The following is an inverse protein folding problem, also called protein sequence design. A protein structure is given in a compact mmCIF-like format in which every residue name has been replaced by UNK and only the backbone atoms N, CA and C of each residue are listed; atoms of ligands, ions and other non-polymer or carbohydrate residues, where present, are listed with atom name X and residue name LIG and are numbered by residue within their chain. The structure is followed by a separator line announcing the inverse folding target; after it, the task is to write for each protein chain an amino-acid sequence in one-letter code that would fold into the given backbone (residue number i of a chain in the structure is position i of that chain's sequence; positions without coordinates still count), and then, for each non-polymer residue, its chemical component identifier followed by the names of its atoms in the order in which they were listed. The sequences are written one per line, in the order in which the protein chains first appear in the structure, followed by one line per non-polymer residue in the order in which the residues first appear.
data_IF_940176914149
#
_entry.id   IF_940176914149
#
_cell.length_a   1.000
_cell.length_b   1.000
_cell.length_c   1.000
_cell.angle_alpha   90.00
_cell.angle_beta   90.00
_cell.angle_gamma   90.00
#
_symmetry.space_group_name_H-M   'P 1'
#
loop_
_entity.id
_entity.type
_entity.pdbx_description
1 polymer ?
#
# COMPACT_ATOMS: atom_id res chain seq x y z
N UNK A 1 -12.66 4.76 9.11
CA UNK A 1 -12.09 4.36 7.86
C UNK A 1 -11.44 3.43 7.94
N UNK A 2 -11.36 2.38 7.20
CA UNK A 2 -10.70 1.26 7.33
C UNK A 2 -9.59 1.54 5.63
N UNK A 3 -8.32 1.54 5.99
CA UNK A 3 -7.04 1.32 4.57
C UNK A 3 -6.76 0.12 4.80
N UNK A 4 -6.99 -1.09 3.55
CA UNK A 4 -6.55 -2.01 3.63
C UNK A 4 -5.42 -1.83 2.58
N UNK A 5 -3.75 -2.65 2.52
CA UNK A 5 -2.99 -2.94 1.19
C UNK A 5 -2.24 -4.26 1.34
N UNK A 6 -2.28 -4.57 0.13
CA UNK A 6 -1.74 -5.94 0.05
C UNK A 6 -1.17 -6.57 -1.15
N UNK A 7 0.13 -6.68 -1.07
CA UNK A 7 0.40 -7.23 -2.54
C UNK A 7 -0.13 -8.52 -3.21
N UNK A 8 -0.77 -8.30 -4.38
CA UNK A 8 -0.91 -9.47 -4.88
C UNK A 8 -0.94 -10.95 -5.48
N UNK A 9 0.47 -10.88 -5.28
CA UNK A 9 1.83 -11.70 -5.62
C UNK A 9 1.51 -11.74 -7.27
N UNK A 10 2.36 -11.03 -7.96
CA UNK A 10 2.17 -11.19 -9.80
C UNK A 10 0.86 -11.36 -10.04
N UNK A 11 -0.95 -9.98 -9.58
CA UNK A 11 -1.80 -9.99 -10.00
C UNK A 11 -2.62 -11.07 -9.49
N UNK A 12 -2.38 -12.16 -7.92
CA UNK A 12 -3.23 -13.19 -7.88
C UNK A 12 -3.62 -14.42 -8.46
N UNK A 13 -3.25 -14.07 -9.41
CA UNK A 13 -3.43 -15.17 -10.56
C UNK A 13 -4.85 -16.33 -10.60
N UNK A 14 -4.79 -17.65 -10.22
CA UNK A 14 -5.62 -18.54 -9.57
C UNK A 14 -6.14 -18.23 -8.26
N UNK A 15 -5.47 -17.00 -7.65
CA UNK A 15 -5.95 -16.60 -6.36
C UNK A 15 -6.70 -15.83 -6.11
N UNK A 16 -7.19 -15.13 -7.38
CA UNK A 16 -7.72 -13.90 -6.82
C UNK A 16 -9.63 -13.94 -6.19
N UNK A 17 -10.23 -15.44 -6.84
CA UNK A 17 -11.16 -15.72 -5.87
C UNK A 17 -11.60 -15.55 -4.28
N UNK A 18 -10.37 -16.31 -3.57
CA UNK A 18 -10.03 -16.02 -2.52
C UNK A 18 -9.53 -14.98 -1.60
N UNK A 19 -8.37 -14.35 -2.55
CA UNK A 19 -7.81 -13.03 -1.95
C UNK A 19 -8.75 -11.96 -2.17
N UNK A 20 -9.92 -11.85 -3.31
CA UNK A 20 -10.96 -11.09 -2.79
C UNK A 20 -11.82 -11.48 -1.60
N UNK A 21 -11.87 -12.40 -1.11
CA UNK A 21 -12.87 -12.99 -0.75
C UNK A 21 -12.44 -12.43 1.16
N UNK A 22 -11.04 -12.71 0.74
CA UNK A 22 -9.96 -12.34 2.17
C UNK A 22 -10.48 -11.03 2.35
N UNK A 23 -10.11 -9.87 1.61
CA UNK A 23 -9.64 -8.55 1.57
C UNK A 23 -11.66 -8.15 2.13
N UNK A 24 -11.98 -8.64 1.24
CA UNK A 24 -13.92 -8.06 1.63
C UNK A 24 -14.02 -8.46 3.86
N UNK A 25 -13.51 -9.21 3.52
CA UNK A 25 -13.86 -10.02 5.32
C UNK A 25 -13.04 -9.10 6.19
N UNK A 26 -11.95 -8.14 5.68
CA UNK A 26 -11.41 -6.69 6.27
C UNK A 26 -12.32 -5.86 6.60
N UNK A 27 -13.61 -5.92 5.40
CA UNK A 27 -14.18 -4.51 5.48
C UNK A 27 -13.90 -3.08 5.08
N UNK A 28 -12.83 -3.19 4.15
CA UNK A 28 -11.83 -2.12 3.66
C UNK A 28 -13.07 -1.29 3.21
N UNK A 29 -12.41 0.37 3.37
CA UNK A 29 -13.19 1.81 3.33
C UNK A 29 -12.08 2.12 1.39
N UNK A 30 -10.98 1.44 1.65
CA UNK A 30 -10.08 1.89 0.66
C UNK A 30 -8.91 0.85 0.33
N UNK A 31 -8.60 -0.02 -0.20
CA UNK A 31 -7.84 -0.83 -0.62
C UNK A 31 -6.89 -0.07 -1.44
N UNK A 32 -5.50 -0.46 -1.70
CA UNK A 32 -4.16 -0.56 -1.88
C UNK A 32 -3.41 -1.54 -2.59
N UNK A 33 -3.84 -2.10 -3.85
CA UNK A 33 -3.81 -3.21 -4.53
C UNK A 33 -2.26 -3.00 -5.05
N UNK A 34 -0.89 -3.81 -4.64
CA UNK A 34 0.00 -3.68 -5.48
C UNK A 34 0.48 -5.00 -6.20
N UNK A 35 1.43 -4.77 -7.38
CA UNK A 35 1.49 -5.77 -8.28
C UNK A 35 0.34 -6.11 -8.85
N UNK A 36 -0.59 -5.24 -9.25
CA UNK A 36 -1.82 -5.50 -9.49
C UNK A 36 -1.34 -5.41 -11.13
N UNK A 37 -1.97 -6.19 -12.02
CA UNK A 37 -1.71 -6.08 -13.82
C UNK A 37 -3.07 -5.97 -14.23
N UNK A 38 -3.02 -4.74 -15.29
CA UNK A 38 -4.23 -4.31 -16.20
C UNK A 38 -3.84 -5.41 -16.88
N UNK A 39 -5.15 -5.76 -17.87
CA UNK A 39 -5.59 -5.69 -19.23
C UNK A 39 -4.63 -7.79 -18.95
N UNK A 40 -4.95 -8.05 -18.03
CA UNK A 40 -5.31 -8.89 -17.75
C UNK A 40 -6.48 -9.53 -17.24
N UNK A 41 -6.34 -11.56 -17.51
CA UNK A 41 -8.19 -11.90 -16.96
C UNK A 41 -8.22 -12.08 -15.41
N UNK A 42 -7.04 -11.89 -14.38
CA UNK A 42 -7.28 -12.08 -13.10
C UNK A 42 -7.61 -10.34 -12.77
N UNK A 43 -6.99 -9.26 -13.41
CA UNK A 43 -6.92 -7.89 -13.38
C UNK A 43 -8.31 -7.26 -13.96
N UNK A 44 -9.05 -7.74 -14.45
CA UNK A 44 -10.54 -7.52 -15.08
C UNK A 44 -11.31 -8.24 -13.97
N UNK A 45 -10.89 -9.46 -13.91
CA UNK A 45 -11.41 -10.12 -12.75
C UNK A 45 -11.84 -8.94 -11.09
N UNK A 46 -10.84 -8.73 -10.93
CA UNK A 46 -10.32 -7.93 -9.66
C UNK A 46 -11.18 -6.75 -9.60
N UNK A 47 -11.00 -5.64 -10.70
CA UNK A 47 -11.88 -4.34 -11.59
C UNK A 47 -13.15 -4.84 -11.37
N UNK A 48 -13.92 -5.48 -11.98
CA UNK A 48 -15.79 -6.19 -12.13
C UNK A 48 -15.99 -6.44 -10.75
N UNK A 49 -15.23 -7.48 -10.16
CA UNK A 49 -15.99 -7.75 -8.21
C UNK A 49 -16.14 -6.51 -7.18
N UNK A 50 -14.62 -5.80 -7.78
CA UNK A 50 -15.04 -4.37 -6.79
C UNK A 50 -15.68 -3.51 -7.21
N UNK A 51 -15.99 -3.09 -8.62
CA UNK A 51 -17.25 -2.17 -9.41
C UNK A 51 -18.68 -2.85 -8.66
N UNK A 52 -18.91 -4.21 -8.67
CA UNK A 52 -20.07 -4.84 -8.43
C UNK A 52 -20.12 -4.88 -6.89
N UNK A 53 -19.30 -4.32 -6.06
CA UNK A 53 -19.59 -3.82 -4.44
C UNK A 53 -19.10 -2.74 -4.73
N UNK A 54 -19.59 -1.59 -5.19
CA UNK A 54 -19.83 -0.58 -5.35
C UNK A 54 -18.65 0.09 -4.90
N UNK A 55 -17.16 -0.47 -5.41
CA UNK A 55 -16.11 0.51 -4.93
C UNK A 55 -15.52 1.35 -6.56
N UNK A 56 -15.29 2.20 -5.75
CA UNK A 56 -14.45 3.11 -7.29
C UNK A 56 -13.21 2.75 -7.27
N UNK A 57 -12.26 2.42 -8.68
CA UNK A 57 -11.28 2.20 -8.91
C UNK A 57 -10.47 3.15 -9.73
N UNK A 58 -9.07 3.08 -9.58
CA UNK A 58 -8.16 3.88 -10.34
C UNK A 58 -6.92 3.09 -10.27
N UNK A 59 -5.92 2.81 -11.09
CA UNK A 59 -5.09 2.16 -11.56
C UNK A 59 -3.79 2.55 -12.13
N UNK A 60 -2.59 2.34 -11.87
CA UNK A 60 -1.41 2.64 -13.00
C UNK A 60 -1.90 2.04 -14.36
N UNK A 61 -1.05 3.21 -15.43
CA UNK A 61 -1.10 2.60 -16.89
C UNK A 61 -1.04 1.94 -17.71
N UNK A 62 0.16 1.24 -17.20
CA UNK A 62 0.95 0.57 -17.85
C UNK A 62 0.82 -1.35 -17.59
N UNK A 63 0.15 -1.67 -18.81
CA UNK A 63 0.00 -3.13 -19.45
C UNK A 63 0.62 -4.11 -19.03
N UNK A 64 2.02 -3.57 -19.05
CA UNK A 64 2.98 -4.55 -19.53
C UNK A 64 3.59 -5.01 -18.13
N UNK A 65 3.37 -4.22 -16.79
CA UNK A 65 3.99 -4.37 -15.72
C UNK A 65 3.59 -4.87 -14.69
N UNK A 66 3.77 -5.13 -13.04
CA UNK A 66 2.96 -5.16 -11.99
C UNK A 66 2.98 -3.47 -11.54
N UNK A 67 1.68 -2.99 -11.19
CA UNK A 67 1.59 -1.72 -11.15
C UNK A 67 0.48 -1.65 -9.85
N UNK A 68 0.13 -0.51 -10.01
CA UNK A 68 -0.90 -0.20 -8.19
C UNK A 68 -2.34 -0.10 -8.56
N UNK A 69 -3.06 -0.42 -7.92
CA UNK A 69 -4.90 -0.49 -8.02
C UNK A 69 -5.20 0.19 -6.65
N UNK A 70 -5.48 1.32 -6.76
CA UNK A 70 -6.57 2.09 -5.35
C UNK A 70 -8.01 2.03 -5.74
N UNK A 71 -8.89 0.91 -4.74
CA UNK A 71 -10.15 1.20 -4.84
C UNK A 71 -10.53 1.67 -3.77
N UNK A 72 -11.83 2.35 -3.81
CA UNK A 72 -12.57 3.00 -2.53
C UNK A 72 -13.93 3.24 -2.43
N UNK A 73 -14.74 3.03 -1.47
CA UNK A 73 -16.37 2.97 -0.95
C UNK A 73 -16.61 4.70 -1.61
N UNK A 74 -15.72 5.67 -1.29
CA UNK A 74 -15.99 7.37 -1.73
C UNK A 74 -15.27 7.43 -3.29
N UNK A 75 -16.46 8.26 -3.58
CA UNK A 75 -15.76 8.63 -5.22
C UNK A 75 -13.99 9.21 -5.35
N UNK A 76 -13.67 8.65 -6.26
CA UNK A 76 -12.18 8.87 -6.57
C UNK A 76 -12.35 9.74 -7.87
N UNK A 77 -11.06 10.62 -7.39
CA UNK A 77 -10.44 11.92 -8.15
C UNK A 77 -9.27 11.63 -8.40
N UNK A 78 -9.12 11.24 -9.87
CA UNK A 78 -7.36 10.74 -10.50
C UNK A 78 -6.89 12.12 -10.79
N UNK A 79 -5.69 12.26 -9.62
CA UNK A 79 -4.46 13.52 -9.19
C UNK A 79 -3.42 12.70 -10.50
N UNK A 80 -2.84 11.49 -10.39
CA UNK A 80 -1.88 11.07 -11.33
C UNK A 80 -1.68 9.33 -11.13
N UNK A 81 -1.46 9.36 -12.65
CA UNK A 81 -1.48 7.38 -13.01
C UNK A 81 0.13 7.34 -13.83
N UNK A 82 0.74 6.39 -13.45
CA UNK A 82 2.39 6.25 -14.01
C UNK A 82 2.98 4.42 -13.56
N UNK A 83 3.70 4.81 -13.69
CA UNK A 83 4.58 3.60 -13.88
C UNK A 83 4.59 3.13 -11.88
N UNK A 84 4.21 1.90 -11.97
CA UNK A 84 3.59 1.36 -10.81
C UNK A 84 2.92 2.95 -9.43
N UNK A 85 2.38 3.74 -9.79
CA UNK A 85 2.29 4.37 -8.91
C UNK A 85 0.90 4.99 -9.38
N UNK A 86 0.11 5.34 -8.39
CA UNK A 86 -1.36 5.92 -8.34
C UNK A 86 -1.35 7.31 -7.49
N UNK A 87 -2.03 8.12 -7.53
CA UNK A 87 -2.24 9.23 -6.97
C UNK A 87 -3.97 9.63 -7.02
N UNK A 88 -4.64 9.29 -5.95
CA UNK A 88 -6.17 10.04 -5.74
C UNK A 88 -6.08 10.38 -4.85
N UNK A 89 -7.85 11.42 -4.86
CA UNK A 89 -7.99 12.17 -3.56
C UNK A 89 -9.35 10.92 -3.74
N UNK A 90 -9.63 11.03 -3.07
CA UNK A 90 -11.03 10.56 -2.08
C UNK A 90 -12.15 11.20 -1.57
N UNK A 91 -13.01 11.83 -2.58
CA UNK A 91 -14.09 13.20 -2.28
C UNK A 91 -14.87 12.48 -0.90
N UNK A 92 -15.34 13.54 -0.07
CA UNK A 92 -16.17 13.48 1.00
C UNK A 92 -14.91 12.91 2.40
N UNK A 93 -13.99 12.21 2.26
CA UNK A 93 -13.01 12.30 3.05
C UNK A 93 -12.10 13.17 3.24
N UNK A 94 -11.52 13.92 2.34
CA UNK A 94 -10.68 15.24 2.17
C UNK A 94 -9.39 14.58 2.29
N UNK A 95 -9.18 13.08 2.14
CA UNK A 95 -8.03 12.41 1.84
C UNK A 95 -7.05 11.90 0.20
N UNK A 96 -5.84 12.77 0.33
CA UNK A 96 -5.23 12.11 -0.86
C UNK A 96 -4.39 10.94 -0.27
N UNK A 97 -4.67 9.82 -1.12
CA UNK A 97 -3.86 8.81 -1.17
C UNK A 97 -2.92 8.29 -2.19
N UNK A 98 -1.62 8.19 -1.85
CA UNK A 98 -0.34 7.63 -3.13
C UNK A 98 -0.45 6.29 -3.11
N UNK A 99 -0.82 5.19 -3.68
CA UNK A 99 -0.29 4.32 -3.84
C UNK A 99 0.93 3.61 -4.16
N UNK A 100 1.90 2.84 -3.86
CA UNK A 100 3.24 3.04 -4.26
C UNK A 100 4.11 1.57 -4.24
N UNK A 101 4.23 1.24 -5.36
CA UNK A 101 5.12 -0.56 -6.15
C UNK A 101 5.86 -0.14 -6.48
N UNK A 102 6.75 -0.17 -5.84
CA UNK A 102 8.64 0.33 -5.89
C UNK A 102 8.93 -0.75 -6.42
N UNK A 103 10.50 -0.44 -7.34
CA UNK A 103 11.21 -1.56 -7.91
C UNK A 103 11.94 -2.34 -6.38
N UNK A 104 12.10 -3.49 -6.94
CA UNK A 104 12.43 -4.53 -6.24
C UNK A 104 14.53 -4.47 -5.67
N UNK A 105 14.45 -4.04 -6.86
CA UNK A 105 16.21 -3.99 -7.64
C UNK A 105 16.92 -2.71 -7.09
N UNK A 106 17.64 -2.36 -6.25
CA UNK A 106 18.84 -1.12 -6.48
C UNK A 106 19.02 -0.66 -8.33
N UNK A 107 18.47 0.43 -8.44
CA UNK A 107 18.69 0.91 -9.95
C UNK A 107 18.13 2.53 -9.96
N UNK A 108 18.67 3.10 -11.20
CA UNK A 108 18.11 4.35 -11.09
C UNK A 108 16.68 4.74 -11.03
N UNK A 109 15.94 3.94 -11.19
CA UNK A 109 14.83 3.67 -11.87
C UNK A 109 13.59 4.18 -10.05
N UNK A 110 14.69 3.13 -9.10
CA UNK A 110 14.39 2.99 -7.60
C UNK A 110 14.54 4.40 -7.35
N UNK A 111 15.33 4.79 -7.47
CA UNK A 111 16.36 6.23 -6.65
C UNK A 111 15.47 7.20 -7.63
N UNK A 112 14.79 7.61 -8.62
CA UNK A 112 14.20 8.65 -9.00
C UNK A 112 12.97 8.28 -8.54
N UNK A 113 12.74 7.22 -8.03
CA UNK A 113 11.34 6.68 -7.65
C UNK A 113 11.26 7.33 -6.48
N UNK A 114 12.14 7.12 -5.42
CA UNK A 114 12.52 7.68 -4.06
C UNK A 114 12.51 9.22 -3.98
N UNK A 115 12.88 9.91 -5.32
CA UNK A 115 12.73 11.18 -5.24
C UNK A 115 11.57 11.46 -5.36
N UNK A 116 10.52 10.94 -6.60
CA UNK A 116 8.98 11.36 -6.70
C UNK A 116 8.47 11.18 -5.20
N UNK A 117 8.54 10.22 -4.78
CA UNK A 117 7.65 9.73 -3.29
C UNK A 117 8.29 11.34 -1.91
N UNK A 118 9.45 11.72 -1.94
CA UNK A 118 10.11 12.58 -1.19
C UNK A 118 9.64 13.77 -1.83
N UNK A 119 9.49 14.05 -2.92
CA UNK A 119 9.08 15.38 -3.45
C UNK A 119 7.63 15.42 -3.00
N UNK A 120 6.93 14.29 -3.23
CA UNK A 120 5.63 14.53 -3.04
C UNK A 120 4.95 14.44 -1.97
N UNK A 121 5.73 13.38 -0.38
CA UNK A 121 5.81 13.80 0.73
C UNK A 121 5.95 15.16 1.28
N UNK A 122 6.92 15.77 0.68
CA UNK A 122 7.38 17.48 1.89
C UNK A 122 6.21 18.35 0.99
N UNK A 123 5.50 18.44 -0.03
CA UNK A 123 4.92 18.96 -0.74
C UNK A 123 3.12 18.59 -0.47
N UNK A 124 2.95 17.61 0.89
CA UNK A 124 2.06 17.50 1.18
C UNK A 124 1.65 17.39 2.29
N UNK A 125 2.54 17.95 3.34
CA UNK A 125 2.95 17.51 4.31
C UNK A 125 1.27 18.27 5.45
N UNK A 126 0.73 19.28 4.71
CA UNK A 126 -0.73 20.09 5.38
C UNK A 126 -2.31 19.38 5.07
N UNK A 127 -1.86 19.05 4.22
CA UNK A 127 -2.88 18.06 3.18
C UNK A 127 -2.86 16.47 4.02
N UNK A 128 -4.47 16.36 4.30
CA UNK A 128 -4.33 14.78 4.77
C UNK A 128 -3.84 14.04 3.69
N UNK A 129 -2.88 13.38 4.04
CA UNK A 129 -2.14 12.72 2.89
C UNK A 129 -1.71 11.37 3.37
N UNK A 130 -2.13 9.81 2.41
CA UNK A 130 -1.22 9.12 2.69
C UNK A 130 -0.55 8.35 1.70
N UNK A 131 0.68 8.09 2.20
CA UNK A 131 1.76 6.92 1.26
C UNK A 131 1.21 5.50 1.90
N UNK A 132 0.76 4.40 0.62
CA UNK A 132 0.33 3.19 0.91
C UNK A 132 1.26 2.36 -0.26
N UNK A 133 1.54 1.00 0.14
CA UNK A 133 2.20 0.11 -0.56
C UNK A 133 2.75 -0.25 -0.28
N UNK A 134 4.03 -1.14 -1.29
CA UNK A 134 5.00 -2.13 -1.07
C UNK A 134 6.58 -1.31 -1.78
N UNK A 135 6.91 -0.87 -0.67
CA UNK A 135 8.00 0.06 -0.94
C UNK A 135 9.25 -0.47 -1.07
N UNK A 136 9.44 -1.51 -1.30
CA UNK A 136 10.55 -2.42 -1.29
C UNK A 136 11.78 -2.16 -0.91
N UNK A 137 11.32 -1.65 0.08
CA UNK A 137 12.52 -0.53 1.47
C UNK A 137 12.50 -0.69 2.82
N UNK A 138 13.25 -0.93 3.58
CA UNK A 138 12.89 -1.18 4.89
C UNK A 138 14.37 -0.78 5.68
N UNK A 139 13.55 -0.02 6.77
CA UNK A 139 15.39 0.03 8.11
C UNK A 139 15.63 -1.13 8.70
N UNK A 140 16.76 -0.86 9.35
CA UNK A 140 17.70 -2.35 9.86
C UNK A 140 17.02 -2.84 10.68
N UNK A 141 15.76 -2.44 11.70
CA UNK A 141 15.52 -3.03 12.89
C UNK A 141 14.25 -3.47 12.10
N UNK A 142 13.48 -3.59 10.86
CA UNK A 142 12.62 -4.28 9.81
C UNK A 142 13.23 -5.03 8.92
N UNK A 143 14.52 -5.17 8.78
CA UNK A 143 14.99 -6.55 8.56
C UNK A 143 15.92 -7.01 8.71
N UNK A 144 15.53 -8.79 8.65
CA UNK A 144 16.50 -9.65 9.58
C UNK A 144 18.21 -9.91 9.18
N UNK A 145 18.23 -9.24 7.84
CA UNK A 145 19.64 -9.46 6.94
C UNK A 145 20.25 -8.12 7.11
N UNK A 146 21.54 -7.87 6.82
CA UNK A 146 22.38 -6.79 6.88
C UNK A 146 22.69 -5.55 5.76
N UNK A 147 21.94 -7.26 4.64
CA UNK A 147 22.05 -6.40 3.18
C UNK A 147 21.34 -4.34 3.37
N UNK A 148 21.98 -3.31 2.56
CA UNK A 148 21.22 -2.14 2.34
C UNK A 148 19.67 -2.47 1.44
N UNK A 149 18.44 -2.09 2.33
CA UNK A 149 17.11 -1.97 1.36
C UNK A 149 16.97 -0.26 0.98
N UNK A 150 17.75 0.64 1.04
CA UNK A 150 17.57 1.81 1.05
C UNK A 150 17.15 2.52 2.21
N UNK A 151 17.73 2.11 3.17
CA UNK A 151 17.42 2.84 4.39
C UNK A 151 17.16 4.34 4.98
N UNK A 152 18.03 4.39 3.94
CA UNK A 152 18.60 6.11 3.75
C UNK A 152 17.28 7.08 3.20
N UNK A 153 16.43 6.01 1.67
CA UNK A 153 15.64 6.83 1.55
C UNK A 153 14.84 6.77 2.59
N UNK A 154 14.21 5.87 3.33
CA UNK A 154 13.37 5.51 4.18
C UNK A 154 13.42 6.13 5.52
N UNK A 155 14.61 6.80 5.92
CA UNK A 155 14.93 8.26 6.63
C UNK A 155 14.56 9.90 6.21
N UNK A 156 15.18 9.54 5.16
CA UNK A 156 15.03 10.75 4.37
C UNK A 156 13.36 11.18 4.13
N UNK A 157 12.49 10.18 3.59
CA UNK A 157 10.60 10.24 3.87
C UNK A 157 10.37 10.82 5.50
N UNK A 158 10.89 10.05 6.52
CA UNK A 158 10.86 10.17 7.90
C UNK A 158 10.84 11.85 8.03
N UNK A 159 12.00 12.26 7.62
CA UNK A 159 12.79 13.37 7.87
C UNK A 159 11.79 14.53 7.00
N UNK A 160 10.92 14.61 6.00
CA UNK A 160 9.96 14.94 5.73
C UNK A 160 8.76 16.11 6.82
N UNK A 161 8.89 15.05 7.38
CA UNK A 161 7.49 14.64 8.91
C UNK A 161 6.90 13.63 8.56
N UNK A 162 6.53 13.20 7.26
CA UNK A 162 5.75 12.13 7.45
C UNK A 162 5.71 10.79 8.47
N UNK A 163 5.07 10.38 9.06
CA UNK A 163 4.78 9.30 9.76
C UNK A 163 4.63 8.04 9.62
N UNK A 164 5.52 6.68 10.09
CA UNK A 164 5.54 5.59 9.49
C UNK A 164 4.21 5.13 10.59
N UNK A 165 3.03 4.97 10.38
CA UNK A 165 2.09 4.65 11.19
C UNK A 165 2.12 3.29 12.20
N UNK A 166 3.20 2.27 11.64
CA UNK A 166 3.26 0.89 12.11
C UNK A 166 4.29 1.09 13.55
N UNK A 167 4.83 2.27 13.46
CA UNK A 167 5.99 2.32 14.03
C UNK A 167 4.98 3.34 15.39
N UNK A 168 4.23 4.18 15.27
CA UNK A 168 3.75 5.30 15.74
C UNK A 168 2.70 4.74 16.92
N UNK A 169 2.17 3.20 16.26
CA UNK A 169 0.42 2.63 16.97
C UNK A 169 1.39 1.50 17.76
N UNK A 170 2.80 1.36 17.88
CA UNK A 170 2.95 0.18 18.13
C UNK A 170 2.29 -0.87 17.62
N UNK A 171 2.58 -0.58 15.98
CA UNK A 171 0.83 -1.83 15.46
C UNK A 171 1.23 -3.42 15.92
N UNK A 172 0.27 -4.08 15.61
CA UNK A 172 0.15 -5.69 16.46
C UNK A 172 0.19 -6.42 15.21
N UNK A 173 0.87 -7.85 15.55
CA UNK A 173 1.29 -9.08 14.56
C UNK A 173 2.55 -8.81 14.21
N UNK A 174 3.53 -9.83 13.11
CA UNK A 174 4.35 -10.12 12.76
C UNK A 174 4.91 -8.71 12.26
N UNK A 175 5.88 -7.96 12.70
CA UNK A 175 6.41 -6.54 11.86
C UNK A 175 6.80 -6.69 10.78
N UNK A 176 7.53 -8.12 10.32
CA UNK A 176 7.31 -8.85 8.69
C UNK A 176 6.61 -8.30 7.88
N UNK A 177 6.25 -8.40 6.92
CA UNK A 177 5.49 -8.39 5.91
C UNK A 177 5.95 -9.04 4.73
N UNK A 178 6.89 -9.66 4.34
CA UNK A 178 7.40 -10.57 3.36
C UNK A 178 8.55 -11.21 4.08
N UNK A 179 8.55 -12.44 3.46
CA UNK A 179 10.10 -13.54 3.50
C UNK A 179 10.72 -13.84 2.68
N UNK A 180 11.97 -13.58 2.78
CA UNK A 180 12.90 -14.23 1.73
C UNK A 180 12.85 -15.57 1.81
N UNK A 181 12.54 -16.46 0.85
CA UNK A 181 13.10 -18.01 1.04
C UNK A 181 12.02 -18.37 2.31
N UNK A 182 10.47 -17.87 2.68
CA UNK A 182 9.62 -18.29 3.60
C UNK A 182 10.84 -17.94 4.92
N UNK A 183 12.17 -17.73 5.06
CA UNK A 183 12.58 -17.84 6.41
C UNK A 183 13.18 -16.56 6.79
N UNK A 184 13.63 -15.57 6.13
CA UNK A 184 14.13 -14.01 6.53
C UNK A 184 12.88 -13.10 6.35
N UNK A 185 13.01 -12.63 7.35
CA UNK A 185 11.42 -11.31 7.05
C UNK A 185 12.04 -9.99 7.09
N UNK A 186 11.46 -9.39 6.38
CA UNK A 186 11.04 -8.17 5.89
C UNK A 186 9.73 -6.88 6.25
N UNK A 187 9.98 -6.10 6.62
CA UNK A 187 9.01 -5.02 6.90
C UNK A 187 8.98 -4.22 5.21
N UNK A 188 8.59 -4.04 4.17
CA UNK A 188 8.24 -3.88 3.26
C UNK A 188 7.22 -2.96 2.48
N UNK A 189 6.15 -3.31 3.28
CA UNK A 189 4.70 -2.41 2.95
C UNK A 189 4.59 -1.65 4.41
N UNK A 190 3.92 -0.81 4.19
CA UNK A 190 3.97 0.51 4.88
C UNK A 190 2.59 1.53 4.74
N UNK A 191 2.36 2.61 5.47
CA UNK A 191 0.93 3.24 5.43
C UNK A 191 1.99 4.44 6.17
N UNK A 192 2.30 5.41 5.42
CA UNK A 192 2.82 6.18 5.79
C UNK A 192 2.23 7.56 5.91
N UNK A 193 1.66 8.37 6.89
CA UNK A 193 0.58 9.89 7.01
C UNK A 193 1.61 11.07 6.90
N UNK A 194 0.69 11.66 6.55
CA UNK A 194 1.06 13.18 6.88
C UNK A 194 0.82 13.55 7.96
N UNK A 195 1.72 14.78 8.62
CA UNK A 195 1.34 15.20 10.23
C UNK A 195 -0.39 16.15 10.18
N UNK A 196 -0.91 16.01 9.15
CA UNK A 196 -2.24 16.63 8.75
C UNK A 196 -3.31 15.46 9.14
N UNK A 197 -3.20 14.20 9.43
CA UNK A 197 -3.71 13.47 9.53
C UNK A 197 -3.72 12.99 11.17
N UNK A 198 -4.41 13.67 12.21
CA UNK A 198 -4.80 13.22 12.95
C UNK A 198 -5.86 12.18 14.01
N UNK A 199 -5.06 11.23 14.59
CA UNK A 199 -6.01 10.27 15.08
C UNK A 199 -5.95 9.15 13.78
N UNK A 200 -5.09 8.28 14.15
CA UNK A 200 -4.87 7.11 13.73
C UNK A 200 -5.28 6.18 14.80
N UNK A 201 -6.31 5.03 14.40
CA UNK A 201 -6.86 4.21 15.36
C UNK A 201 -6.31 2.97 16.06
N UNK A 202 -5.65 2.58 15.11
CA UNK A 202 -5.23 0.96 14.84
C UNK A 202 -4.19 0.72 13.70
N UNK A 203 -3.04 -0.16 13.89
CA UNK A 203 -2.79 -0.38 12.79
C UNK A 203 -2.01 -2.16 13.11
N UNK A 204 -2.60 -3.19 11.88
CA UNK A 204 -1.93 -4.52 12.40
C UNK A 204 -1.79 -5.35 11.09
N UNK A 205 -0.57 -6.16 11.26
CA UNK A 205 -0.58 -6.98 9.86
C UNK A 205 -1.11 -8.58 10.25
N UNK A 206 -1.38 -8.71 9.24
CA UNK A 206 -1.83 -10.10 9.05
C UNK A 206 -1.30 -11.39 8.21
N UNK A 207 -1.00 -11.96 9.09
CA UNK A 207 -0.36 -13.21 7.72
C UNK A 207 -0.94 -13.92 7.13
N UNK A 208 -0.84 -13.78 5.46
CA UNK A 208 -1.65 -14.44 4.85
C UNK A 208 -0.76 -15.00 3.85
N UNK A 209 0.84 -15.14 4.47
CA UNK A 209 1.69 -15.92 3.58
C UNK A 209 1.95 -17.52 3.76
N UNK A 210 1.28 -17.85 5.01
CA UNK A 210 1.46 -19.27 5.22
C UNK A 210 -0.12 -20.10 5.03
N UNK A 211 0.08 -20.85 5.44
CA UNK A 211 -1.30 -21.76 4.97
C UNK A 211 -1.85 -22.55 4.00
N UNK A 212 -2.89 -23.43 4.54
CA UNK A 212 -3.35 -23.82 2.84
C UNK A 212 -3.69 -23.57 1.35
N UNK A 213 -4.25 -22.03 1.61
CA UNK A 213 -4.69 -21.76 0.39
C UNK A 213 -3.36 -20.72 -0.29
N UNK A 214 -2.46 -20.23 0.94
CA UNK A 214 -1.39 -19.03 0.94
C UNK A 214 -1.66 -18.07 -0.22
N UNK A 215 -2.46 -16.75 0.05
CA UNK A 215 -3.16 -15.82 -0.40
C UNK A 215 -2.22 -14.98 -1.15
N UNK A 216 -1.11 -14.78 -0.77
CA UNK A 216 0.17 -13.75 -1.23
C UNK A 216 1.38 -14.19 -0.86
N UNK A 217 2.19 -14.12 -1.15
CA UNK A 217 3.40 -14.18 -0.42
C UNK A 217 3.92 -12.44 0.61
N UNK A 218 3.40 -11.46 0.44
CA UNK A 218 3.34 -10.36 1.31
C UNK A 218 2.13 -10.39 2.58
N UNK A 219 2.10 -10.18 3.65
CA UNK A 219 1.03 -10.25 4.36
C UNK A 219 0.33 -8.85 4.27
N UNK A 220 -1.14 -8.66 4.91
CA UNK A 220 -1.83 -7.78 4.58
C UNK A 220 -1.53 -7.03 5.92
N UNK A 221 -1.48 -5.21 5.28
CA UNK A 221 -1.17 -4.40 6.58
C UNK A 221 -2.51 -3.52 6.12
N UNK A 222 -3.50 -3.23 7.82
CA UNK A 222 -4.69 -2.60 7.70
C UNK A 222 -4.38 -1.78 8.89
N UNK A 223 -4.94 -0.57 8.29
CA UNK A 223 -4.64 0.49 9.15
C UNK A 223 -6.03 1.24 9.45
N UNK A 224 -6.74 1.48 10.34
CA UNK A 224 -7.76 2.42 10.82
C UNK A 224 -7.60 3.64 11.46
N UNK A 225 -8.66 4.61 10.51
CA UNK A 225 -8.51 6.06 10.86
C UNK A 225 -9.72 6.82 11.39
N UNK A 226 -9.64 7.68 12.38
CA UNK A 226 -10.52 8.31 12.61
C UNK A 226 -11.11 9.26 10.64
N UNK A 227 -12.34 8.92 11.48
CA UNK A 227 -13.23 10.05 9.96
C UNK A 227 -13.87 11.20 10.79
N UNK A 228 -13.14 11.87 10.85
CA UNK A 228 -13.18 12.85 11.34
C UNK A 228 -14.22 13.91 12.58
N UNK A 229 -14.26 15.09 12.88
CA UNK A 229 -15.46 15.38 13.40
C UNK A 229 -16.24 16.26 12.65
N UNK A 230 -17.52 15.83 12.20
CA UNK A 230 -18.28 16.77 11.60
C UNK A 230 -18.20 18.01 11.69
N UNK A 231 -17.80 18.49 10.94
CA UNK A 231 -18.43 20.13 10.55
C UNK A 231 -19.88 20.92 10.81
#
# INVERSE_FOLDING_TARGET
MRIVTQNLWHGGRSRVEALLEYLYDLHPDVLVLTEFRADTRAGDSITTSLNQRNYYTAHSDDSKTNGVLIASKAPISLVESGFQKVIVDLDGYYLRVFGVYLPNQPSKEKDDYWRDVINFASNNLHRRTLLVGDFNSCLPVDCESKSKFYDHEVRRLLETGFIDLWQEHQGRGSRHTWWYRGTTGFRLDYVYASPAIKGTVSIEHLDCTRGEQKLSDHSTLLADLETKPKV
#
